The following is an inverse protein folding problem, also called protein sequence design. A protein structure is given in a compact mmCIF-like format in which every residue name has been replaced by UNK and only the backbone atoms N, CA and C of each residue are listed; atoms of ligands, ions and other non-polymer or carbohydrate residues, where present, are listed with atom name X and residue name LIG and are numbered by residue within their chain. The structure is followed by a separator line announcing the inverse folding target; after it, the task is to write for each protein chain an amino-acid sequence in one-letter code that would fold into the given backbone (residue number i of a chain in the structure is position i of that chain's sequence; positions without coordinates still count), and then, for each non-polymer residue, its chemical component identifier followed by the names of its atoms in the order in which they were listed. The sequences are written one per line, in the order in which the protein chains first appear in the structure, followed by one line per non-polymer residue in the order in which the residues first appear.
data_IF_460426699107
#
_entry.id   IF_460426699107
#
_cell.length_a   1.000
_cell.length_b   1.000
_cell.length_c   1.000
_cell.angle_alpha   90.00
_cell.angle_beta   90.00
_cell.angle_gamma   90.00
#
_symmetry.space_group_name_H-M   'P 1'
#
loop_
_entity.id
_entity.type
_entity.pdbx_description
1 polymer ?
#
# COMPACT_ATOMS: atom_id res chain seq x y z
N UNK A 1 -6.24 29.85 10.07
CA UNK A 1 -5.80 28.68 9.65
C UNK A 1 -5.51 27.55 10.62
N UNK A 2 -4.83 28.22 11.98
CA UNK A 2 -4.98 27.37 13.14
C UNK A 2 -6.26 27.09 14.02
N UNK A 3 -6.86 27.91 13.58
CA UNK A 3 -8.30 27.80 14.06
C UNK A 3 -9.02 26.17 13.14
N UNK A 4 -8.51 26.23 11.86
CA UNK A 4 -9.63 24.96 10.90
C UNK A 4 -9.19 23.88 11.75
N UNK A 5 -7.19 23.50 11.62
CA UNK A 5 -7.23 22.04 12.11
C UNK A 5 -7.55 21.53 13.69
N UNK A 6 -7.75 22.58 14.45
CA UNK A 6 -8.05 22.39 16.17
C UNK A 6 -9.73 22.24 16.44
N UNK A 7 -10.35 22.08 14.88
CA UNK A 7 -12.05 22.06 14.60
C UNK A 7 -11.90 20.31 15.02
N UNK A 8 -12.87 19.51 15.79
CA UNK A 8 -12.94 18.25 16.13
C UNK A 8 -14.22 18.39 14.48
N UNK A 9 -14.17 16.87 13.75
CA UNK A 9 -15.03 16.59 13.04
C UNK A 9 -16.22 16.22 12.99
N UNK A 10 -17.02 17.02 12.68
CA UNK A 10 -18.79 15.99 12.71
C UNK A 10 -19.14 15.70 11.93
N UNK A 11 -18.69 14.14 11.62
CA UNK A 11 -19.57 13.37 10.35
C UNK A 11 -20.88 12.33 10.83
N UNK A 12 -21.67 12.50 10.87
CA UNK A 12 -23.32 11.85 10.68
C UNK A 12 -23.27 11.57 12.40
N UNK A 13 -22.90 12.91 12.84
CA UNK A 13 -23.23 12.57 14.56
C UNK A 13 -21.88 12.01 15.32
N UNK A 14 -20.88 11.47 13.84
CA UNK A 14 -19.92 10.47 15.08
C UNK A 14 -18.56 11.75 15.17
N UNK A 15 -18.35 12.46 16.26
CA UNK A 15 -16.82 12.83 15.91
C UNK A 15 -15.76 12.73 16.23
N UNK A 16 -14.90 12.99 15.41
CA UNK A 16 -13.65 12.38 14.80
C UNK A 16 -12.75 13.35 15.70
N UNK A 17 -11.45 13.25 16.14
CA UNK A 17 -10.30 13.68 16.44
C UNK A 17 -9.81 14.95 14.92
N UNK A 18 -9.41 15.98 15.79
CA UNK A 18 -8.68 17.82 14.63
C UNK A 18 -7.43 16.76 13.90
N UNK A 19 -7.79 17.67 12.72
CA UNK A 19 -6.64 17.80 11.86
C UNK A 19 -5.62 17.72 12.33
N UNK A 20 -5.54 18.83 13.55
CA UNK A 20 -4.20 18.26 14.29
C UNK A 20 -3.51 17.67 15.14
N UNK A 21 -4.56 16.90 15.77
CA UNK A 21 -4.54 15.14 16.58
C UNK A 21 -4.30 14.29 15.58
N UNK A 22 -4.86 14.35 14.73
CA UNK A 22 -4.19 13.05 13.62
C UNK A 22 -3.01 13.75 12.65
N UNK A 23 -2.65 14.84 12.78
CA UNK A 23 -1.63 15.04 12.32
C UNK A 23 0.11 14.86 13.33
N UNK A 24 -0.13 15.44 14.47
CA UNK A 24 -0.02 14.71 15.52
C UNK A 24 0.39 13.20 15.72
N UNK A 25 -0.85 12.63 15.76
CA UNK A 25 -0.58 10.85 15.54
C UNK A 25 0.54 10.59 15.04
N UNK A 26 0.28 11.27 13.56
CA UNK A 26 1.14 10.55 12.33
C UNK A 26 2.42 10.75 12.27
N UNK A 27 2.41 12.43 13.08
CA UNK A 27 4.24 11.95 13.57
C UNK A 27 4.69 11.26 14.11
N UNK A 28 3.93 11.08 15.72
CA UNK A 28 4.60 10.22 16.47
C UNK A 28 4.62 8.57 15.75
N UNK A 29 3.54 8.05 15.26
CA UNK A 29 3.82 6.82 14.43
C UNK A 29 4.82 6.83 13.13
N UNK A 30 5.15 7.83 12.40
CA UNK A 30 5.96 7.65 11.75
C UNK A 30 7.40 8.28 12.04
N UNK A 31 7.60 9.09 12.75
CA UNK A 31 9.12 9.21 13.72
C UNK A 31 9.96 8.12 14.04
N UNK A 32 11.19 8.24 12.95
CA UNK A 32 12.06 7.53 12.72
C UNK A 32 12.75 6.90 14.35
N UNK A 33 12.00 6.57 15.00
CA UNK A 33 12.20 6.23 16.40
C UNK A 33 10.54 5.68 17.30
N UNK A 34 9.48 5.92 16.73
CA UNK A 34 8.57 4.86 17.14
C UNK A 34 8.65 3.51 17.22
N UNK A 35 7.75 3.47 18.30
CA UNK A 35 7.44 1.64 18.69
C UNK A 35 7.26 0.93 17.09
N UNK A 36 6.22 1.93 16.25
CA UNK A 36 5.88 1.31 15.08
C UNK A 36 6.89 1.15 13.94
N UNK A 37 7.39 2.01 14.08
CA UNK A 37 9.00 2.55 13.08
C UNK A 37 9.87 1.29 13.72
N UNK A 38 9.94 1.22 14.62
CA UNK A 38 11.06 0.32 15.61
C UNK A 38 10.51 -1.30 15.07
N UNK A 39 9.27 -1.56 15.02
CA UNK A 39 8.10 -3.22 14.82
C UNK A 39 7.95 -3.24 13.07
N UNK A 40 8.26 -2.44 12.40
CA UNK A 40 7.63 -2.50 11.05
C UNK A 40 9.62 -2.44 10.27
N UNK A 41 9.82 -3.68 9.63
CA UNK A 41 10.69 -4.16 8.73
C UNK A 41 11.29 -2.48 7.83
N UNK A 42 12.41 -2.13 8.14
CA UNK A 42 12.81 -0.86 6.49
C UNK A 42 13.65 -1.71 5.58
N UNK A 43 12.85 -1.42 4.28
CA UNK A 43 13.18 -1.90 2.89
C UNK A 43 13.48 -1.50 2.27
N UNK A 44 14.79 -1.16 1.22
CA UNK A 44 14.80 -0.59 -0.29
C UNK A 44 13.78 -0.65 -0.75
N UNK A 45 12.66 0.05 -0.83
CA UNK A 45 11.48 0.29 -1.76
C UNK A 45 11.29 0.91 -2.86
N UNK A 46 10.10 1.03 -3.75
CA UNK A 46 9.88 1.77 -4.36
C UNK A 46 9.05 3.24 -3.84
N UNK A 47 8.37 3.26 -2.64
CA UNK A 47 8.03 4.01 -2.35
C UNK A 47 6.62 4.56 -2.91
N UNK A 48 6.29 4.57 -4.50
CA UNK A 48 5.27 4.75 -5.00
C UNK A 48 4.99 3.20 -5.99
N UNK A 49 4.61 2.50 -5.15
CA UNK A 49 4.36 0.83 -5.81
C UNK A 49 2.78 0.79 -6.11
N UNK A 50 2.19 1.55 -6.66
CA UNK A 50 0.70 1.43 -7.43
C UNK A 50 0.56 1.09 -9.02
N UNK A 51 -0.20 0.67 -9.30
CA UNK A 51 -0.71 0.06 -10.74
C UNK A 51 -0.25 0.76 -11.81
N UNK A 52 0.03 2.29 -11.84
CA UNK A 52 0.36 2.86 -12.87
C UNK A 52 2.30 2.81 -13.19
N UNK A 53 3.12 2.40 -12.19
CA UNK A 53 4.06 2.48 -11.75
C UNK A 53 4.69 0.72 -12.09
N UNK A 54 3.70 -0.15 -12.35
CA UNK A 54 3.93 -1.11 -12.21
C UNK A 54 3.57 -1.71 -13.81
N UNK A 55 4.93 -2.32 -14.37
CA UNK A 55 4.78 -2.98 -15.93
C UNK A 55 4.55 -4.34 -15.74
N UNK A 56 3.78 -4.97 -16.68
CA UNK A 56 3.97 -6.57 -17.16
C UNK A 56 4.46 -6.59 -18.10
N UNK A 57 5.52 -7.94 -18.33
CA UNK A 57 6.51 -7.74 -19.15
C UNK A 57 5.74 -9.07 -20.19
N UNK A 58 6.06 -8.43 -21.82
CA UNK A 58 5.42 -8.89 -22.56
C UNK A 58 5.30 -10.55 -22.64
N UNK A 59 6.93 -10.99 -22.61
CA UNK A 59 6.99 -12.60 -22.86
C UNK A 59 6.88 -13.02 -21.12
N UNK A 60 6.18 -14.21 -21.33
CA UNK A 60 5.76 -15.44 -20.17
C UNK A 60 6.86 -16.43 -19.72
N UNK A 61 7.00 -16.63 -18.78
CA UNK A 61 8.45 -17.55 -18.27
C UNK A 61 7.77 -18.98 -18.85
N UNK A 62 8.60 -19.93 -18.60
CA UNK A 62 8.49 -21.49 -18.91
C UNK A 62 6.86 -21.85 -18.09
N UNK A 63 7.33 -21.47 -17.04
CA UNK A 63 5.93 -21.51 -16.18
C UNK A 63 4.91 -20.98 -15.71
N UNK A 64 4.57 -19.85 -16.95
CA UNK A 64 3.67 -19.75 -17.02
C UNK A 64 3.45 -18.03 -16.20
N UNK A 65 4.44 -17.76 -15.60
CA UNK A 65 4.44 -16.73 -14.98
C UNK A 65 5.24 -15.86 -15.81
N UNK A 66 4.58 -13.66 -15.14
CA UNK A 66 5.35 -12.47 -15.98
C UNK A 66 6.34 -12.06 -15.04
N UNK A 67 7.06 -11.47 -15.88
CA UNK A 67 7.57 -10.06 -14.80
C UNK A 67 7.47 -9.07 -14.57
N UNK A 68 7.32 -8.45 -13.24
CA UNK A 68 7.05 -7.62 -13.23
C UNK A 68 7.56 -6.29 -12.94
N UNK A 69 8.06 -5.66 -13.91
CA UNK A 69 9.21 -4.54 -13.84
C UNK A 69 8.49 -3.10 -13.12
N UNK A 70 8.97 -2.84 -11.98
CA UNK A 70 9.04 -1.64 -11.51
C UNK A 70 9.23 -0.85 -12.43
N UNK A 71 8.82 0.74 -12.73
CA UNK A 71 9.03 1.74 -12.89
C UNK A 71 8.88 2.97 -11.92
N UNK A 72 9.48 4.49 -12.60
CA UNK A 72 9.53 5.19 -11.54
C UNK A 72 10.03 5.20 -10.61
N UNK A 73 11.19 5.86 -10.31
CA UNK A 73 11.96 5.07 -9.07
C UNK A 73 12.11 6.82 -8.53
N UNK A 74 11.30 7.74 -8.40
CA UNK A 74 11.35 8.91 -7.84
C UNK A 74 11.16 8.66 -6.70
N UNK A 75 10.37 7.99 -5.64
CA UNK A 75 10.29 7.80 -4.78
C UNK A 75 10.86 6.69 -3.85
N UNK A 76 11.78 6.24 -4.63
CA UNK A 76 12.51 4.80 -4.00
C UNK A 76 13.47 5.17 -3.22
N UNK A 77 13.87 4.53 -2.29
CA UNK A 77 14.18 4.90 -1.06
C UNK A 77 14.20 3.77 0.39
N UNK A 78 14.91 3.94 1.40
CA UNK A 78 14.61 3.07 2.69
C UNK A 78 13.84 3.81 3.04
N UNK A 79 12.47 3.27 3.67
CA UNK A 79 11.51 3.12 4.38
C UNK A 79 10.78 1.87 5.20
N UNK A 80 9.68 2.30 6.06
CA UNK A 80 8.99 1.25 6.23
C UNK A 80 8.34 0.49 5.05
N UNK A 81 8.52 -1.07 5.25
CA UNK A 81 7.82 -1.57 4.17
C UNK A 81 6.03 -1.52 4.25
N UNK A 82 5.86 -1.04 4.87
CA UNK A 82 4.09 -0.67 4.99
C UNK A 82 3.92 0.23 3.97
N UNK A 83 5.05 1.34 3.72
CA UNK A 83 4.70 2.05 2.79
C UNK A 83 4.57 1.99 1.31
N UNK A 84 5.12 0.63 0.64
CA UNK A 84 4.50 0.20 -0.30
C UNK A 84 3.64 -0.72 -0.11
N UNK A 85 3.30 -1.59 1.05
CA UNK A 85 1.95 -1.75 1.01
C UNK A 85 0.78 -1.03 0.95
N UNK A 86 0.86 -0.07 2.16
CA UNK A 86 -0.70 0.96 1.77
C UNK A 86 -0.87 1.85 0.46
N UNK A 87 -0.06 2.07 0.24
CA UNK A 87 0.00 2.68 -0.99
C UNK A 87 -0.63 2.03 -2.36
N UNK A 88 -0.46 0.83 -2.76
CA UNK A 88 -1.33 0.39 -3.82
C UNK A 88 -3.00 -0.25 -3.13
N UNK A 89 -2.95 -0.85 -1.83
CA UNK A 89 -4.30 -0.64 -1.24
C UNK A 89 -4.97 0.71 -1.41
N UNK A 90 -4.45 1.59 -1.20
CA UNK A 90 -5.36 3.02 -1.28
C UNK A 90 -5.20 3.61 -2.20
N UNK A 91 -4.90 3.76 -3.81
CA UNK A 91 -4.63 3.55 -4.63
C UNK A 91 -5.21 2.87 -5.36
N UNK A 92 -5.02 1.50 -5.78
CA UNK A 92 -5.36 0.91 -6.96
C UNK A 92 -6.97 0.20 -6.22
N UNK A 93 -7.01 -0.15 -5.07
CA UNK A 93 -8.02 -0.83 -4.46
C UNK A 93 -9.21 0.35 -4.19
N UNK A 94 -8.96 1.17 -2.91
CA UNK A 94 -10.11 2.10 -2.56
C UNK A 94 -10.40 2.96 -3.87
N UNK A 95 -9.31 3.86 -4.09
CA UNK A 95 -9.24 4.85 -4.81
C UNK A 95 -10.24 4.61 -6.53
N UNK A 96 -9.68 3.25 -6.99
CA UNK A 96 -9.74 3.21 -8.22
C UNK A 96 -11.64 2.26 -8.05
N UNK A 97 -12.09 1.62 -6.22
CA UNK A 97 -13.37 0.79 -6.05
C UNK A 97 -14.16 2.73 -6.42
N UNK A 98 -13.81 3.87 -5.63
CA UNK A 98 -14.73 4.63 -5.91
C UNK A 98 -15.01 4.92 -7.01
N UNK A 99 -14.28 5.41 -7.84
CA UNK A 99 -14.38 5.83 -9.49
C UNK A 99 -14.97 5.02 -10.35
N UNK A 100 -15.14 3.50 -9.62
CA UNK A 100 -15.73 2.11 -10.77
C UNK A 100 -16.86 2.33 -11.52
N UNK A 101 -17.91 3.38 -11.21
CA UNK A 101 -18.86 3.53 -12.02
C UNK A 101 -18.67 4.60 -13.04
N UNK A 102 -17.43 5.03 -13.35
CA UNK A 102 -17.25 6.44 -13.98
C UNK A 102 -15.96 5.49 -15.31
N UNK A 103 -15.30 4.55 -14.26
CA UNK A 103 -14.07 3.71 -15.13
C UNK A 103 -14.74 3.27 -16.41
N UNK A 104 -13.97 2.64 -17.52
CA UNK A 104 -14.18 2.00 -18.62
C UNK A 104 -13.86 0.27 -18.22
N UNK A 105 -14.86 -0.54 -18.39
CA UNK A 105 -14.92 -1.97 -18.49
C UNK A 105 -13.63 -2.74 -18.50
N UNK A 106 -12.23 -2.19 -19.06
CA UNK A 106 -11.43 -2.78 -19.70
C UNK A 106 -10.25 -2.55 -17.98
N UNK A 107 -10.71 -1.76 -17.08
CA UNK A 107 -10.06 -1.25 -15.99
C UNK A 107 -10.45 -2.95 -14.94
N UNK A 108 -11.49 -3.30 -15.24
CA UNK A 108 -12.17 -4.27 -13.97
C UNK A 108 -10.86 -5.21 -13.85
N UNK A 109 -9.71 -6.29 -14.53
CA UNK A 109 -9.01 -7.10 -14.75
C UNK A 109 -7.95 -6.51 -13.73
N UNK A 110 -7.68 -5.34 -13.61
CA UNK A 110 -6.58 -4.44 -12.56
C UNK A 110 -7.22 -4.29 -11.25
N UNK A 111 -8.02 -4.13 -11.12
CA UNK A 111 -9.00 -3.55 -10.03
C UNK A 111 -8.96 -5.23 -9.35
N UNK A 112 -9.13 -6.27 -9.53
CA UNK A 112 -9.53 -7.42 -9.06
C UNK A 112 -7.86 -7.77 -8.59
N UNK A 113 -6.92 -7.81 -9.54
CA UNK A 113 -5.67 -8.51 -9.02
C UNK A 113 -4.79 -7.34 -8.18
N UNK A 114 -5.33 -6.15 -8.09
CA UNK A 114 -4.78 -5.31 -6.89
C UNK A 114 -5.83 -5.37 -5.22
N UNK A 115 -7.07 -5.75 -5.74
CA UNK A 115 -8.00 -6.25 -4.13
C UNK A 115 -7.36 -7.47 -3.93
N UNK A 116 -7.19 -8.44 -5.02
CA UNK A 116 -6.95 -10.01 -4.22
C UNK A 116 -4.90 -9.81 -3.44
N UNK A 117 -4.26 -9.27 -4.30
CA UNK A 117 -2.90 -9.01 -3.55
C UNK A 117 -3.04 -7.86 -2.67
N UNK A 118 -3.68 -7.19 -1.79
CA UNK A 118 -4.77 -6.28 -0.77
C UNK A 118 -5.04 -7.20 0.03
N UNK A 119 -5.87 -8.18 -0.02
CA UNK A 119 -6.58 -9.26 0.63
C UNK A 119 -5.33 -10.03 1.29
N UNK A 120 -4.84 -10.85 0.37
CA UNK A 120 -3.82 -11.73 0.69
C UNK A 120 -3.11 -11.10 1.22
N UNK A 121 -2.18 -10.01 1.39
CA UNK A 121 -1.33 -9.10 2.53
C UNK A 121 -2.10 -8.76 3.46
N UNK A 122 -3.19 -8.17 3.77
CA UNK A 122 -3.46 -7.47 5.18
C UNK A 122 -4.26 -8.71 5.77
N UNK A 123 -3.88 -10.31 5.14
CA UNK A 123 -3.78 -11.42 6.21
C UNK A 123 -2.49 -12.12 6.97
N UNK A 124 -1.79 -10.91 7.09
CA UNK A 124 -0.29 -11.08 7.46
C UNK A 124 -0.22 -10.64 8.83
N UNK A 125 -0.47 -11.26 9.97
CA UNK A 125 -0.09 -10.76 11.15
C UNK A 125 1.39 -10.44 11.91
N UNK A 126 2.07 -10.86 11.30
CA UNK A 126 3.38 -11.54 11.31
C UNK A 126 4.41 -11.51 10.18
N UNK A 127 6.02 -11.56 10.36
CA UNK A 127 6.67 -11.82 9.38
C UNK A 127 6.63 -12.70 8.21
N UNK A 128 6.56 -14.09 9.39
CA UNK A 128 6.12 -15.51 8.66
C UNK A 128 4.85 -15.39 7.87
N UNK A 129 3.72 -14.95 8.33
CA UNK A 129 2.87 -15.09 7.63
C UNK A 129 2.82 -14.22 6.28
N UNK A 130 3.42 -12.83 6.47
CA UNK A 130 3.63 -12.25 5.22
C UNK A 130 4.64 -13.34 4.47
N UNK A 131 5.85 -13.45 4.72
CA UNK A 131 6.19 -14.37 3.56
C UNK A 131 5.56 -15.47 2.76
N UNK A 132 4.24 -16.19 3.77
CA UNK A 132 3.49 -17.08 2.92
C UNK A 132 2.18 -16.01 2.58
N UNK A 133 2.19 -15.31 2.54
CA UNK A 133 1.08 -14.78 1.30
C UNK A 133 1.52 -14.09 0.78
N UNK A 134 3.17 -13.66 0.78
CA UNK A 134 3.94 -13.34 -0.73
C UNK A 134 4.39 -14.39 -1.60
N UNK A 135 4.41 -15.73 -0.78
CA UNK A 135 4.56 -16.81 -1.75
C UNK A 135 3.29 -17.67 -2.35
N UNK A 136 2.13 -17.12 -1.38
CA UNK A 136 0.80 -17.33 -1.97
C UNK A 136 0.07 -16.81 -3.70
N UNK A 137 1.21 -15.15 -3.49
CA UNK A 137 1.05 -14.50 -4.11
C UNK A 137 2.41 -15.07 -6.05
N UNK A 138 3.11 -16.20 -5.36
CA UNK A 138 4.13 -16.14 -6.61
C UNK A 138 5.25 -15.66 -6.27
N UNK A 139 5.47 -14.80 -5.45
CA UNK A 139 6.89 -14.20 -4.90
C UNK A 139 7.58 -14.93 -3.94
N UNK A 140 8.58 -15.38 -4.51
CA UNK A 140 9.92 -15.59 -4.01
C UNK A 140 10.85 -14.92 -3.23
N UNK A 141 10.84 -15.16 -1.93
CA UNK A 141 11.47 -14.13 -1.25
C UNK A 141 12.64 -15.12 -0.60
N UNK A 142 13.55 -14.58 -1.52
CA UNK A 142 15.12 -15.24 -1.28
C UNK A 142 15.68 -14.22 -0.13
N UNK A 143 16.07 -15.16 1.15
CA UNK A 143 16.78 -14.38 2.35
C UNK A 143 16.44 -15.65 3.34
N UNK A 144 16.74 -16.79 3.71
CA UNK A 144 17.43 -18.04 4.26
C UNK A 144 19.08 -18.24 4.33
#
# INVERSE_FOLDING_TARGET
MVEFLEIPWNVNGVVYPSLCELLCTAIDVLYPSSRQDMSCPVVFGLGDSHGANNMIASCVSPNGARDIPYVDYEAAGSHPLMLDLAKPFYNDVFFDTLYMDILPANTWTFFFRSVATGIVLSQAVNIEGLYSCLRMLGIECQGM
#
